data_IF_898725066076
#
_entry.id   IF_898725066076
#
_cell.length_a   1.000
_cell.length_b   1.000
_cell.length_c   1.000
_cell.angle_alpha   90.00
_cell.angle_beta   90.00
_cell.angle_gamma   90.00
#
_symmetry.space_group_name_H-M   'P 1'
#
loop_
_entity.id
_entity.type
_entity.pdbx_description
1 polymer ?
#
# COMPACT_ATOMS: atom_id res chain seq x y z
N UNK A 1 -5.13 2.11 32.10
CA UNK A 1 -4.81 2.28 30.62
C UNK A 1 -3.44 1.93 29.67
N UNK A 2 -3.12 1.08 29.29
CA UNK A 2 -1.50 1.49 28.96
C UNK A 2 -1.42 1.78 28.11
N UNK A 3 0.09 2.90 28.22
CA UNK A 3 0.74 3.94 27.82
C UNK A 3 1.35 3.58 26.02
N UNK A 4 1.18 4.41 25.68
CA UNK A 4 2.05 3.81 23.68
C UNK A 4 3.34 3.53 23.91
N UNK A 5 3.96 3.66 25.20
CA UNK A 5 5.51 4.08 25.17
C UNK A 5 5.41 2.42 26.00
N UNK A 6 4.42 1.93 26.98
CA UNK A 6 4.19 0.88 27.99
C UNK A 6 3.94 -0.24 26.91
N UNK A 7 3.36 -0.38 25.95
CA UNK A 7 2.73 -1.12 24.64
C UNK A 7 3.77 -1.53 24.03
N UNK A 8 4.85 -0.16 23.84
CA UNK A 8 6.02 -0.54 22.86
C UNK A 8 7.07 -1.34 23.12
N UNK A 9 7.34 -0.84 24.48
CA UNK A 9 8.01 -1.75 25.46
C UNK A 9 8.06 -3.13 25.46
N UNK A 10 6.72 -3.00 25.84
CA UNK A 10 5.99 -4.61 26.22
C UNK A 10 6.19 -5.58 24.89
N UNK A 11 5.65 -5.07 23.70
CA UNK A 11 5.27 -5.53 22.25
C UNK A 11 5.74 -5.52 21.32
N UNK A 12 6.39 -4.39 21.30
CA UNK A 12 7.16 -3.86 20.02
C UNK A 12 8.11 -4.23 19.38
N UNK A 13 8.85 -5.63 20.02
CA UNK A 13 10.34 -6.13 19.56
C UNK A 13 9.23 -7.10 18.76
N UNK A 14 8.68 -8.12 19.51
CA UNK A 14 7.93 -8.96 19.28
C UNK A 14 6.76 -8.95 17.72
N UNK A 15 6.32 -7.65 17.98
CA UNK A 15 5.53 -7.11 16.64
C UNK A 15 6.03 -7.26 15.46
N UNK A 16 7.45 -6.39 15.86
CA UNK A 16 8.27 -5.60 14.05
C UNK A 16 8.90 -7.01 13.88
N UNK A 17 9.35 -7.87 14.63
CA UNK A 17 10.03 -9.29 14.58
C UNK A 17 9.18 -10.10 13.56
N UNK A 18 7.83 -10.12 14.52
CA UNK A 18 6.82 -11.19 13.18
C UNK A 18 6.34 -10.35 12.01
N UNK A 19 6.51 -8.94 12.15
CA UNK A 19 5.58 -8.49 11.01
C UNK A 19 7.00 -8.57 9.99
N UNK A 20 8.20 -8.56 9.95
CA UNK A 20 9.46 -8.73 9.26
C UNK A 20 9.56 -10.10 9.01
N UNK A 21 9.45 -10.67 9.35
CA UNK A 21 9.66 -12.57 9.63
C UNK A 21 8.45 -12.83 8.37
N UNK A 22 6.98 -11.90 9.11
CA UNK A 22 6.07 -12.14 8.25
C UNK A 22 5.79 -11.88 6.90
N UNK A 23 6.20 -10.74 6.47
CA UNK A 23 6.49 -10.07 5.03
C UNK A 23 7.71 -10.30 4.57
N UNK A 24 8.82 -11.55 5.11
CA UNK A 24 9.65 -12.15 4.26
C UNK A 24 9.26 -13.00 3.48
N UNK A 25 8.77 -13.84 4.39
CA UNK A 25 7.87 -15.62 4.04
C UNK A 25 6.91 -15.04 2.85
N UNK A 26 6.14 -14.18 3.14
CA UNK A 26 5.00 -13.78 2.01
C UNK A 26 5.46 -13.00 0.71
N UNK A 27 7.07 -12.69 1.01
CA UNK A 27 7.23 -12.13 -0.12
C UNK A 27 7.92 -13.04 -0.80
N UNK A 28 8.83 -14.36 -0.34
CA UNK A 28 9.72 -15.13 -1.29
C UNK A 28 8.17 -15.74 -2.22
N UNK A 29 6.95 -16.44 -1.18
CA UNK A 29 6.14 -16.95 -1.82
C UNK A 29 5.44 -16.29 -3.00
N UNK A 30 5.27 -14.84 -3.00
CA UNK A 30 4.46 -14.00 -3.58
C UNK A 30 5.75 -13.86 -4.81
N UNK A 31 6.73 -13.60 -4.65
CA UNK A 31 7.86 -13.28 -5.85
C UNK A 31 8.29 -14.99 -6.74
N UNK A 32 7.99 -15.95 -5.66
CA UNK A 32 8.44 -17.69 -6.73
C UNK A 32 6.80 -17.56 -7.36
N UNK A 33 5.64 -16.86 -6.91
CA UNK A 33 4.31 -17.47 -7.85
C UNK A 33 4.76 -16.10 -8.88
N UNK A 34 5.05 -15.11 -8.45
CA UNK A 34 4.90 -13.87 -9.53
C UNK A 34 6.23 -14.24 -10.82
N UNK A 35 7.25 -14.91 -10.82
CA UNK A 35 7.96 -15.63 -10.94
C UNK A 35 7.67 -16.50 -12.41
N UNK A 36 6.24 -17.06 -11.68
CA UNK A 36 5.77 -18.45 -12.04
C UNK A 36 4.88 -17.54 -13.22
N UNK A 37 4.17 -16.63 -13.17
CA UNK A 37 3.08 -16.00 -13.48
C UNK A 37 3.67 -15.48 -14.71
N UNK A 38 4.55 -14.59 -14.89
CA UNK A 38 5.21 -13.81 -15.86
C UNK A 38 5.75 -15.18 -16.79
N UNK A 39 6.68 -16.09 -16.14
CA UNK A 39 6.94 -17.02 -17.09
C UNK A 39 5.61 -17.81 -17.80
N UNK A 40 4.88 -18.29 -17.40
CA UNK A 40 3.63 -18.45 -17.80
C UNK A 40 3.24 -17.37 -18.72
N UNK A 41 2.83 -16.08 -18.32
CA UNK A 41 2.29 -15.02 -19.62
C UNK A 41 3.11 -14.95 -20.64
N UNK A 42 4.61 -15.00 -20.48
CA UNK A 42 5.58 -15.13 -21.38
C UNK A 42 5.40 -15.92 -22.54
N UNK A 43 5.17 -17.97 -22.28
CA UNK A 43 4.52 -18.32 -22.89
C UNK A 43 3.64 -18.30 -23.59
N UNK A 44 2.41 -17.86 -22.85
CA UNK A 44 1.07 -17.77 -23.56
C UNK A 44 1.34 -16.72 -24.89
N UNK A 45 1.56 -15.80 -24.48
CA UNK A 45 2.32 -14.61 -25.35
C UNK A 45 3.36 -14.59 -26.18
N UNK A 46 4.21 -15.93 -25.89
CA UNK A 46 4.59 -15.87 -27.12
C UNK A 46 4.46 -16.98 -28.17
N UNK A 47 3.60 -18.22 -27.61
CA UNK A 47 2.53 -18.99 -28.64
C UNK A 47 1.55 -18.48 -29.12
N UNK A 48 0.49 -17.20 -28.61
CA UNK A 48 -0.28 -16.32 -29.02
C UNK A 48 0.04 -15.12 -29.83
N UNK A 49 1.42 -14.55 -30.11
CA UNK A 49 1.67 -13.79 -30.77
C UNK A 49 2.72 -13.64 -31.73
N UNK A 50 2.98 -15.41 -32.13
CA UNK A 50 4.09 -15.97 -32.78
C UNK A 50 3.78 -15.51 -33.93
N UNK A 51 2.62 -15.24 -34.92
CA UNK A 51 2.42 -15.14 -35.84
C UNK A 51 2.34 -13.27 -36.54
N UNK A 52 1.67 -12.75 -35.36
CA UNK A 52 1.60 -11.34 -34.88
C UNK A 52 3.45 -10.80 -34.69
N UNK A 53 3.94 -11.20 -34.11
CA UNK A 53 5.28 -10.81 -33.54
C UNK A 53 5.94 -10.71 -35.00
N UNK A 54 5.96 -11.94 -35.76
CA UNK A 54 6.40 -12.58 -37.20
C UNK A 54 6.12 -11.70 -37.90
N UNK A 55 4.95 -11.04 -38.16
CA UNK A 55 4.54 -9.88 -39.22
C UNK A 55 5.02 -8.56 -38.61
N UNK A 56 5.30 -8.51 -37.32
CA UNK A 56 5.81 -7.36 -36.98
C UNK A 56 7.04 -7.32 -36.77
N UNK A 57 7.72 -8.07 -36.68
CA UNK A 57 9.14 -7.70 -37.68
C UNK A 57 9.11 -7.68 -38.85
N UNK A 58 8.25 -8.47 -40.02
CA UNK A 58 8.28 -7.99 -40.97
C UNK A 58 7.83 -6.79 -41.51
N UNK A 59 6.94 -5.76 -40.48
CA UNK A 59 6.42 -4.58 -40.85
C UNK A 59 7.50 -3.23 -40.45
N UNK A 60 8.52 -3.95 -39.25
CA UNK A 60 9.41 -2.80 -38.72
C UNK A 60 10.56 -2.72 -39.83
N UNK A 61 10.60 -3.87 -40.92
CA UNK A 61 11.60 -3.87 -41.44
C UNK A 61 11.24 -3.63 -42.77
N UNK A 62 10.27 -2.44 -43.50
CA UNK A 62 9.52 -2.34 -44.26
C UNK A 62 9.83 -0.83 -43.81
N UNK A 63 10.46 0.26 -44.59
CA UNK A 63 10.94 1.33 -45.09
C UNK A 63 9.66 2.35 -46.05
N UNK A 64 9.45 3.19 -45.55
CA UNK A 64 8.88 3.59 -44.22
C UNK A 64 8.14 2.88 -43.16
N UNK A 65 8.13 2.46 -41.94
CA UNK A 65 7.46 1.59 -41.34
C UNK A 65 6.22 2.35 -41.04
N UNK A 66 4.98 1.88 -41.04
CA UNK A 66 3.25 2.35 -41.11
C UNK A 66 3.33 2.93 -39.26
N UNK A 67 3.32 3.90 -38.98
CA UNK A 67 3.27 3.47 -37.17
C UNK A 67 1.52 3.02 -36.44
N UNK A 68 0.14 3.00 -38.08
CA UNK A 68 -0.71 3.11 -37.53
C UNK A 68 -0.55 0.99 -37.71
N UNK A 69 -0.36 0.53 -38.53
CA UNK A 69 -0.10 -0.81 -38.82
C UNK A 69 0.60 -1.49 -37.98
N UNK A 70 1.90 -0.90 -36.79
CA UNK A 70 2.00 -1.29 -35.62
C UNK A 70 1.58 -1.58 -34.67
N UNK A 71 0.42 -0.23 -34.56
CA UNK A 71 -0.51 -0.56 -33.56
C UNK A 71 -1.59 -1.16 -33.41
N UNK A 72 -2.10 -1.25 -34.95
CA UNK A 72 -3.15 -2.03 -34.97
C UNK A 72 -2.53 -3.64 -34.18
N UNK A 73 -1.28 -3.97 -34.83
CA UNK A 73 -0.56 -5.08 -34.67
C UNK A 73 -0.45 -5.62 -33.17
N UNK A 74 0.01 -4.60 -32.66
CA UNK A 74 -0.18 -4.52 -30.74
C UNK A 74 -1.25 -4.74 -30.10
N UNK A 75 -1.78 -3.68 -30.70
CA UNK A 75 -3.30 -4.04 -29.91
C UNK A 75 -4.20 -5.68 -30.97
N UNK A 76 -3.32 -6.47 -31.44
CA UNK A 76 -4.46 -7.68 -31.90
C UNK A 76 -4.53 -8.22 -30.63
N UNK A 77 -6.12 -9.14 -30.81
CA UNK A 77 -6.11 -9.80 -29.74
C UNK A 77 -4.84 -11.42 -28.92
N UNK A 78 -4.14 -11.56 -29.95
CA UNK A 78 -2.70 -12.36 -29.93
C UNK A 78 -1.94 -11.82 -29.31
N UNK A 79 -2.17 -11.06 -28.77
CA UNK A 79 -1.09 -10.09 -27.67
C UNK A 79 -1.79 -9.40 -26.59
N UNK A 80 -2.68 -8.50 -26.76
CA UNK A 80 -3.60 -7.87 -25.63
C UNK A 80 -4.37 -8.87 -24.57
N UNK A 81 -5.08 -10.07 -25.34
CA UNK A 81 -5.72 -10.78 -24.33
C UNK A 81 -4.73 -11.69 -23.29
N UNK A 82 -3.67 -12.14 -23.86
CA UNK A 82 -2.57 -12.61 -22.49
C UNK A 82 -1.88 -12.02 -22.10
N UNK A 83 -1.37 -10.59 -22.31
CA UNK A 83 -1.52 -9.54 -21.65
C UNK A 83 -2.10 -9.55 -20.35
N UNK A 84 -3.56 -9.21 -20.75
CA UNK A 84 -4.51 -8.60 -19.52
C UNK A 84 -4.42 -9.84 -18.59
N UNK A 85 -4.77 -11.09 -19.47
CA UNK A 85 -4.74 -12.23 -18.44
C UNK A 85 -3.75 -12.26 -17.51
N UNK A 86 -2.30 -11.74 -17.84
CA UNK A 86 -0.94 -12.20 -17.21
C UNK A 86 -1.04 -11.14 -16.31
N UNK A 87 -1.63 -10.07 -16.41
CA UNK A 87 -1.47 -8.57 -15.66
C UNK A 87 -2.68 -8.65 -14.31
N UNK A 88 -3.95 -9.07 -14.77
CA UNK A 88 -4.61 -9.82 -14.13
C UNK A 88 -4.37 -10.81 -13.16
N UNK A 89 -3.93 -12.10 -13.12
CA UNK A 89 -3.09 -12.78 -12.05
C UNK A 89 -2.25 -12.06 -11.59
N UNK A 90 -1.33 -11.36 -11.89
CA UNK A 90 -0.44 -10.49 -11.48
C UNK A 90 -0.39 -9.63 -10.00
N UNK A 91 -1.81 -8.74 -10.71
CA UNK A 91 -2.34 -7.87 -9.45
C UNK A 91 -3.25 -8.69 -8.36
N UNK A 92 -4.09 -10.10 -8.90
CA UNK A 92 -4.51 -10.93 -7.88
C UNK A 92 -3.28 -11.52 -6.95
N UNK A 93 -2.43 -11.59 -7.31
CA UNK A 93 -1.19 -12.60 -6.21
C UNK A 93 -0.46 -10.55 -5.61
N UNK A 94 -0.85 -10.02 -5.75
CA UNK A 94 -0.23 -8.94 -5.11
C UNK A 94 -0.95 -8.25 -4.20
N UNK A 95 -2.58 -8.66 -4.52
CA UNK A 95 -3.46 -8.51 -3.93
C UNK A 95 -3.28 -9.41 -2.60
N UNK A 96 -3.77 -10.71 -2.97
CA UNK A 96 -3.38 -11.59 -1.67
C UNK A 96 -2.41 -11.47 -0.54
N UNK A 97 -1.26 -10.78 -1.77
CA UNK A 97 0.24 -10.53 -0.34
C UNK A 97 0.04 -9.51 0.69
N UNK A 98 -0.85 -8.39 -0.14
CA UNK A 98 -0.94 -7.26 0.49
C UNK A 98 -2.23 -7.32 1.48
N UNK A 99 -3.03 -8.41 1.19
CA UNK A 99 -4.07 -9.04 2.30
C UNK A 99 -3.67 -9.37 3.53
N UNK A 100 -2.70 -10.57 3.01
CA UNK A 100 -2.37 -11.25 4.35
C UNK A 100 -1.00 -10.88 5.13
N UNK A 101 -0.18 -9.91 4.46
CA UNK A 101 0.58 -8.82 5.73
C UNK A 101 -0.27 -7.97 6.16
N UNK A 102 -1.55 -7.37 5.19
CA UNK A 102 -2.68 -6.39 6.18
C UNK A 102 -3.04 -6.96 7.61
N UNK A 103 -3.40 -8.39 7.30
CA UNK A 103 -4.48 -9.07 7.97
C UNK A 103 -3.36 -9.66 9.43
N UNK A 104 -2.36 -10.29 9.10
CA UNK A 104 -1.55 -10.40 9.97
C UNK A 104 -0.88 -9.22 11.03
N UNK A 105 -0.85 -8.33 10.55
CA UNK A 105 0.03 -7.18 11.46
C UNK A 105 -1.11 -6.41 11.91
N UNK A 106 -2.61 -6.36 11.22
CA UNK A 106 -3.77 -5.98 12.06
C UNK A 106 -3.97 -6.72 12.95
N UNK A 107 -4.09 -7.79 12.72
CA UNK A 107 -4.71 -8.34 13.63
C UNK A 107 -3.89 -8.93 15.07
N UNK A 108 -2.42 -9.23 14.62
CA UNK A 108 -1.46 -8.89 15.99
C UNK A 108 -1.48 -7.92 17.05
N UNK A 109 -1.87 -6.26 15.89
CA UNK A 109 -1.84 -5.06 16.87
C UNK A 109 -3.11 -5.06 17.74
N UNK A 110 -4.00 -5.50 17.10
CA UNK A 110 -5.08 -6.35 17.72
C UNK A 110 -5.52 -6.95 19.15
N UNK A 111 -4.39 -8.02 19.11
CA UNK A 111 -4.15 -8.88 20.12
C UNK A 111 -3.64 -8.31 21.40
N UNK A 112 -2.60 -7.28 20.81
CA UNK A 112 -1.44 -6.75 21.57
C UNK A 112 -2.34 -5.49 22.44
N UNK A 113 -2.99 -4.66 21.27
CA UNK A 113 -3.81 -3.52 22.14
C UNK A 113 -4.47 -3.84 23.00
N UNK A 114 -5.60 -4.33 22.50
CA UNK A 114 -6.89 -5.11 23.24
C UNK A 114 -6.63 -6.45 24.34
N UNK A 115 -5.67 -6.99 24.44
CA UNK A 115 -5.85 -8.20 24.63
C UNK A 115 -4.34 -8.72 25.60
N UNK A 116 -3.33 -7.62 25.59
CA UNK A 116 -2.00 -7.79 26.02
C UNK A 116 -1.59 -8.47 25.32
N UNK A 117 -1.61 -9.63 24.52
CA UNK A 117 -0.88 -10.66 24.08
C UNK A 117 -0.46 -10.28 22.77
N UNK A 118 0.96 -11.11 22.64
CA UNK A 118 1.78 -10.86 21.44
C UNK A 118 2.33 -11.95 20.70
N UNK A 119 1.86 -12.10 19.32
CA UNK A 119 2.35 -13.91 19.44
C UNK A 119 2.88 -13.61 17.82
N UNK A 120 4.12 -14.38 17.19
CA UNK A 120 4.49 -14.56 15.98
C UNK A 120 3.72 -15.84 15.68
N UNK A 121 2.71 -16.66 15.58
CA UNK A 121 1.56 -17.89 15.34
C UNK A 121 0.15 -16.83 14.91
N UNK A 122 -0.52 -16.03 15.71
CA UNK A 122 -1.05 -15.00 15.56
C UNK A 122 -0.91 -14.31 14.24
N UNK A 123 0.14 -13.91 13.47
CA UNK A 123 0.58 -13.36 12.13
C UNK A 123 0.21 -14.44 11.22
N UNK A 124 0.59 -15.48 11.46
CA UNK A 124 0.35 -16.18 9.79
C UNK A 124 -1.11 -17.09 10.24
N UNK A 125 -1.67 -17.20 11.26
CA UNK A 125 -2.85 -17.87 11.94
C UNK A 125 -3.86 -17.47 10.97
N UNK A 126 -4.10 -15.91 11.63
CA UNK A 126 -4.65 -14.74 11.52
C UNK A 126 -4.42 -13.96 9.96
N UNK A 127 -3.72 -14.07 9.60
CA UNK A 127 -3.03 -13.35 8.25
C UNK A 127 -3.41 -14.54 7.09
N UNK A 128 -4.03 -15.73 7.29
CA UNK A 128 -4.70 -16.65 6.60
C UNK A 128 -6.06 -16.61 6.80
N UNK A 129 -6.54 -16.35 7.60
CA UNK A 129 -7.76 -16.61 8.01
C UNK A 129 -8.74 -15.20 7.63
N UNK A 130 -8.09 -13.51 7.93
CA UNK A 130 -8.67 -12.77 6.89
C UNK A 130 -8.23 -12.39 5.89
N UNK A 131 -6.96 -12.81 5.45
CA UNK A 131 -6.47 -12.63 3.97
C UNK A 131 -7.35 -11.94 2.97
N UNK A 132 -8.70 -12.77 2.95
CA UNK A 132 -9.58 -12.32 1.54
C UNK A 132 -10.21 -11.40 2.36
N UNK A 133 -10.67 -11.33 3.41
CA UNK A 133 -11.63 -10.00 3.69
C UNK A 133 -10.69 -8.67 3.79
N UNK A 134 -9.45 -8.79 3.86
CA UNK A 134 -8.24 -7.68 4.00
C UNK A 134 -7.91 -7.13 2.35
N UNK A 135 -7.53 -8.22 2.05
CA UNK A 135 -7.48 -8.50 0.14
C UNK A 135 -8.79 -7.33 -0.60
N UNK A 136 -9.88 -7.79 -0.47
CA UNK A 136 -11.50 -7.12 -0.85
C UNK A 136 -11.14 -5.79 0.10
N UNK A 137 -10.87 -5.63 1.11
CA UNK A 137 -11.01 -4.22 1.74
C UNK A 137 -10.32 -3.20 0.88
N UNK A 138 -8.88 -3.54 0.84
CA UNK A 138 -7.46 -3.12 -0.14
C UNK A 138 -8.00 -2.67 -1.12
N UNK A 139 -8.86 -3.98 -2.70
CA UNK A 139 -9.54 -4.03 -3.45
C UNK A 139 -10.47 -2.63 -3.73
N UNK A 140 -11.39 -2.78 -3.05
CA UNK A 140 -12.27 -1.57 -3.00
C UNK A 140 -11.90 -0.21 -2.80
N UNK A 141 -10.74 -0.02 -1.47
CA UNK A 141 -10.20 1.19 -1.35
C UNK A 141 -9.64 1.91 -2.55
N UNK A 142 -8.61 0.35 -2.59
CA UNK A 142 -8.02 1.34 -4.29
C UNK A 142 -9.00 1.50 -5.45
N UNK A 143 -10.29 0.93 -5.79
CA UNK A 143 -11.32 1.68 -6.17
C UNK A 143 -11.64 3.03 -6.11
N UNK A 144 -11.77 3.63 -4.40
CA UNK A 144 -12.44 4.52 -3.95
C UNK A 144 -10.76 5.70 -4.90
N UNK A 145 -9.99 5.17 -5.02
CA UNK A 145 -8.64 6.01 -5.32
C UNK A 145 -8.38 6.56 -6.73
N UNK A 146 -9.26 5.68 -7.86
CA UNK A 146 -9.11 5.42 -8.78
C UNK A 146 -9.38 7.23 -9.50
N UNK A 147 -10.97 7.97 -8.99
CA UNK A 147 -11.07 9.42 -9.41
C UNK A 147 -9.53 10.20 -8.93
N UNK A 148 -8.99 9.87 -7.70
CA UNK A 148 -7.69 10.31 -7.40
C UNK A 148 -6.61 10.41 -8.19
N UNK A 149 -6.49 9.16 -8.79
CA UNK A 149 -5.38 8.77 -10.09
C UNK A 149 -5.48 9.55 -11.32
N UNK A 150 -7.01 9.12 -11.58
CA UNK A 150 -7.00 9.97 -13.19
C UNK A 150 -6.39 11.23 -13.06
N UNK A 151 -6.97 12.13 -11.77
CA UNK A 151 -7.06 13.53 -11.78
C UNK A 151 -5.22 13.69 -11.82
N UNK A 152 -4.54 12.92 -11.36
CA UNK A 152 -3.07 12.95 -11.19
C UNK A 152 -2.24 12.59 -12.47
N UNK A 153 -2.90 11.56 -13.59
CA UNK A 153 -2.24 11.52 -14.42
C UNK A 153 -2.76 12.73 -15.56
N UNK A 154 -4.14 13.06 -15.20
CA UNK A 154 -4.64 14.32 -16.88
C UNK A 154 -3.99 15.34 -16.10
N UNK A 155 -3.58 15.64 -15.00
CA UNK A 155 -2.79 16.81 -14.14
C UNK A 155 -1.34 16.77 -14.73
N UNK A 156 -0.57 15.68 -14.57
CA UNK A 156 0.59 15.51 -15.11
C UNK A 156 0.63 15.22 -16.80
N UNK A 157 -0.34 15.13 -17.39
CA UNK A 157 0.16 15.25 -19.34
C UNK A 157 0.14 16.44 -19.24
N UNK A 158 -1.28 17.03 -18.94
CA UNK A 158 -0.92 18.59 -19.27
C UNK A 158 -0.28 19.72 -19.00
N UNK A 159 0.35 19.25 -17.59
CA UNK A 159 1.42 20.13 -17.52
C UNK A 159 2.69 19.97 -18.16
N UNK A 160 2.97 18.44 -18.81
CA UNK A 160 4.40 18.45 -19.43
C UNK A 160 4.04 18.45 -21.41
N UNK A 161 2.70 18.45 -21.61
CA UNK A 161 2.33 19.24 -22.80
C UNK A 161 2.39 20.60 -22.67
N UNK A 162 1.83 21.19 -21.58
CA UNK A 162 2.22 22.57 -21.43
C UNK A 162 3.51 23.53 -21.94
N UNK A 163 4.19 22.69 -20.37
CA UNK A 163 5.81 22.80 -20.80
C UNK A 163 6.25 22.60 -22.53
N UNK A 164 6.00 21.46 -22.88
CA UNK A 164 6.69 21.19 -24.55
C UNK A 164 5.85 22.13 -25.39
N UNK A 165 4.82 22.64 -25.12
CA UNK A 165 4.10 23.58 -26.29
C UNK A 165 4.24 25.25 -26.14
N UNK A 166 4.88 25.39 -24.60
CA UNK A 166 4.67 26.99 -24.15
C UNK A 166 3.61 27.53 -23.39
N UNK A 167 2.36 26.48 -23.26
CA UNK A 167 1.42 27.28 -23.05
C UNK A 167 1.03 27.02 -21.61
N UNK A 168 0.97 28.36 -21.41
CA UNK A 168 0.77 29.39 -19.60
C UNK A 168 -0.43 28.16 -19.40
N UNK A 169 -1.64 28.30 -19.97
CA UNK A 169 -2.67 27.77 -19.10
C UNK A 169 -2.44 26.60 -18.84
N UNK A 170 -2.32 25.67 -20.04
CA UNK A 170 -2.30 24.09 -19.84
C UNK A 170 -1.41 23.60 -18.43
N UNK A 171 0.16 24.59 -18.35
CA UNK A 171 1.23 24.36 -17.17
C UNK A 171 -0.12 24.66 -15.71
N UNK A 172 -0.64 25.66 -15.49
CA UNK A 172 -1.71 25.97 -15.03
C UNK A 172 -2.67 24.68 -14.51
N UNK A 173 -3.18 24.70 -15.26
CA UNK A 173 -4.49 23.45 -15.37
C UNK A 173 -3.87 22.27 -15.11
N UNK A 174 -2.81 21.80 -15.63
CA UNK A 174 -2.06 20.67 -14.80
C UNK A 174 -1.71 20.37 -13.72
N UNK A 175 -1.18 21.72 -13.05
CA UNK A 175 -1.40 21.70 -11.69
C UNK A 175 -2.10 22.43 -10.88
N UNK A 176 -3.20 22.40 -11.03
CA UNK A 176 -4.41 22.56 -10.10
C UNK A 176 -5.05 21.14 -10.24
N UNK A 177 -4.84 20.58 -11.49
CA UNK A 177 -5.35 19.05 -11.00
C UNK A 177 -4.34 17.82 -10.88
N UNK A 178 -3.36 18.41 -10.49
CA UNK A 178 -2.15 17.24 -9.85
C UNK A 178 -2.91 17.47 -8.08
N UNK A 179 -2.60 19.25 -7.72
CA UNK A 179 -3.01 19.66 -6.02
C UNK A 179 -4.46 18.91 -5.89
N UNK A 180 -5.51 19.04 -6.77
CA UNK A 180 -6.78 18.73 -6.16
C UNK A 180 -6.49 16.87 -6.35
N UNK A 181 -6.02 16.69 -6.53
CA UNK A 181 -5.63 15.23 -6.76
C UNK A 181 -5.14 14.55 -5.85
N UNK A 182 -3.57 15.54 -4.86
CA UNK A 182 -3.14 15.08 -3.50
C UNK A 182 -3.98 15.38 -2.57
N UNK A 183 -5.05 16.37 -2.54
CA UNK A 183 -5.95 16.92 -1.41
C UNK A 183 -7.13 15.66 -1.64
N UNK A 184 -7.51 15.08 -2.68
CA UNK A 184 -8.29 13.84 -2.83
C UNK A 184 -7.76 12.75 -2.38
N UNK A 185 -6.26 12.27 -2.29
CA UNK A 185 -5.82 11.13 -1.64
C UNK A 185 -5.62 11.33 -0.29
N UNK A 186 -5.23 12.92 0.12
CA UNK A 186 -5.30 12.85 1.69
C UNK A 186 -6.75 13.09 2.60
N UNK A 187 -7.62 13.46 1.86
CA UNK A 187 -9.17 13.09 2.35
C UNK A 187 -9.49 11.49 2.18
N UNK A 188 -8.89 10.81 1.50
CA UNK A 188 -9.66 8.85 1.06
C UNK A 188 -8.57 8.47 2.13
N UNK A 189 -6.98 9.06 2.19
CA UNK A 189 -6.59 8.03 3.64
C UNK A 189 -7.12 8.35 4.95
N UNK A 190 -7.79 9.07 4.99
CA UNK A 190 -8.42 9.65 6.36
C UNK A 190 -9.65 9.37 6.60
N UNK A 191 -10.70 9.47 5.44
CA UNK A 191 -11.51 8.20 5.07
C UNK A 191 -11.27 6.72 6.28
N UNK A 192 -10.23 6.23 5.38
CA UNK A 192 -10.12 4.93 5.37
C UNK A 192 -9.02 4.26 6.59
N UNK A 193 -8.45 5.41 6.82
CA UNK A 193 -7.42 5.19 8.28
C UNK A 193 -7.18 3.96 8.83
N UNK A 194 -9.24 4.24 9.43
CA UNK A 194 -9.27 3.36 10.56
C UNK A 194 -10.16 2.08 10.38
N UNK A 195 -10.57 1.96 8.49
CA UNK A 195 -11.14 0.46 8.03
C UNK A 195 -10.54 -0.76 8.63
N UNK A 196 -9.35 -0.87 8.48
CA UNK A 196 -8.91 -2.57 8.14
C UNK A 196 -8.81 -2.72 9.92
N UNK A 197 -8.50 -1.41 10.60
CA UNK A 197 -8.50 -1.67 12.39
C UNK A 197 -9.84 -1.68 12.57
N UNK A 198 -10.93 -1.33 12.31
CA UNK A 198 -12.49 -2.02 12.16
C UNK A 198 -12.90 -3.09 11.63
N UNK A 199 -12.17 -3.44 10.64
CA UNK A 199 -12.43 -4.76 10.04
C UNK A 199 -12.29 -6.21 11.49
N UNK A 200 -10.63 -5.89 11.87
CA UNK A 200 -10.10 -7.21 12.49
C UNK A 200 -10.63 -6.65 14.38
N UNK A 201 -10.36 -5.50 14.10
CA UNK A 201 -11.61 -5.31 16.02
C UNK A 201 -12.53 -5.53 16.50
N UNK A 202 -13.52 -5.12 15.47
CA UNK A 202 -14.81 -5.69 15.70
C UNK A 202 -15.54 -6.58 14.73
N UNK A 203 -14.47 -6.96 14.10
CA UNK A 203 -14.91 -8.49 13.07
C UNK A 203 -16.24 -8.02 12.18
N UNK A 204 -15.68 -7.08 11.31
CA UNK A 204 -17.30 -6.19 10.34
C UNK A 204 -17.37 -7.25 9.07
N UNK A 205 -18.17 -6.62 8.26
CA UNK A 205 -17.79 -7.04 7.05
C UNK A 205 -16.77 -5.98 6.41
N UNK A 206 -16.44 -6.09 5.06
CA UNK A 206 -15.63 -5.05 4.54
C UNK A 206 -16.22 -3.83 4.03
N UNK A 207 -17.51 -3.81 3.61
CA UNK A 207 -18.27 -2.50 3.31
C UNK A 207 -18.48 -1.99 4.50
N UNK A 208 -19.23 -2.83 5.48
CA UNK A 208 -18.97 -1.95 6.83
C UNK A 208 -18.11 -1.26 7.36
N UNK A 209 -16.87 -2.39 7.67
CA UNK A 209 -15.67 -1.49 8.13
C UNK A 209 -15.55 -0.27 7.57
N UNK A 210 -15.67 0.08 6.40
CA UNK A 210 -15.82 1.16 5.01
C UNK A 210 -16.41 2.07 5.72
N UNK A 211 -17.83 2.13 5.72
CA UNK A 211 -18.65 2.70 6.16
C UNK A 211 -18.78 3.46 7.53
N UNK A 212 -18.24 2.56 8.51
CA UNK A 212 -17.51 3.15 9.91
C UNK A 212 -16.49 3.96 9.62
N UNK A 213 -15.43 3.32 9.32
CA UNK A 213 -14.45 4.16 8.74
C UNK A 213 -14.62 5.46 8.45
N UNK A 214 -15.56 5.69 7.20
CA UNK A 214 -16.20 7.44 6.89
C UNK A 214 -17.38 8.12 7.66
N UNK A 215 -17.77 7.14 8.57
CA UNK A 215 -18.72 7.85 9.55
C UNK A 215 -18.46 8.44 10.63
N UNK A 216 -17.28 7.60 10.87
CA UNK A 216 -15.77 8.21 12.28
C UNK A 216 -15.03 9.39 11.77
N UNK A 217 -14.82 9.53 10.43
CA UNK A 217 -13.75 10.60 9.58
C UNK A 217 -15.14 11.76 10.03
N UNK A 218 -16.18 11.67 9.33
CA UNK A 218 -17.30 13.19 9.45
C UNK A 218 -17.51 13.28 10.65
N UNK A 219 -18.00 12.06 12.08
CA UNK A 219 -18.29 12.72 13.11
C UNK A 219 -17.44 13.24 14.22
N UNK A 220 -16.00 12.80 13.58
CA UNK A 220 -15.00 12.97 14.76
C UNK A 220 -13.74 13.30 13.77
N UNK A 221 -13.65 14.22 12.98
CA UNK A 221 -12.79 14.77 11.69
C UNK A 221 -11.42 14.96 12.62
N UNK A 222 -11.28 16.04 13.65
CA UNK A 222 -10.34 16.42 14.38
C UNK A 222 -9.53 15.27 14.95
N UNK A 223 -10.33 14.33 15.51
CA UNK A 223 -10.01 13.18 16.15
C UNK A 223 -8.73 12.37 15.03
N UNK A 224 -9.82 11.99 13.94
CA UNK A 224 -8.99 11.05 12.84
C UNK A 224 -7.67 12.00 12.19
N UNK A 225 -7.85 12.87 11.87
CA UNK A 225 -7.05 14.08 11.36
C UNK A 225 -5.84 13.93 12.26
N UNK A 226 -6.05 14.00 13.13
CA UNK A 226 -4.48 13.88 14.26
C UNK A 226 -4.06 12.04 14.43
N UNK A 227 -4.94 11.60 13.61
CA UNK A 227 -4.40 10.24 13.82
C UNK A 227 -3.22 9.88 12.23
N UNK A 228 -4.12 10.66 11.21
CA UNK A 228 -3.13 11.09 10.03
C UNK A 228 -1.95 11.74 10.10
N UNK A 229 -1.71 12.81 10.92
CA UNK A 229 -1.08 14.04 11.36
C UNK A 229 0.07 12.69 11.89
N UNK A 230 0.15 11.87 13.25
CA UNK A 230 0.83 11.51 13.82
C UNK A 230 1.53 10.44 12.76
N UNK A 231 0.60 9.79 12.24
CA UNK A 231 1.42 8.85 11.27
C UNK A 231 2.29 9.37 10.14
N UNK A 232 1.57 10.79 9.28
CA UNK A 232 2.40 11.47 8.82
C UNK A 232 3.98 11.84 9.51
N UNK A 233 3.98 12.08 11.22
CA UNK A 233 5.11 12.77 11.57
C UNK A 233 5.82 11.68 11.39
N UNK A 234 5.61 10.26 12.04
CA UNK A 234 6.35 8.93 12.19
C UNK A 234 6.65 8.70 10.71
N UNK A 235 6.39 8.72 9.57
CA UNK A 235 6.51 8.24 8.28
C UNK A 235 7.62 9.60 7.68
N UNK A 236 7.15 10.70 7.97
CA UNK A 236 8.50 12.31 7.49
C UNK A 236 9.75 12.24 8.40
N UNK A 237 9.64 11.62 9.75
CA UNK A 237 10.35 11.44 10.65
C UNK A 237 11.85 10.07 10.33
N UNK A 238 10.93 9.15 9.49
CA UNK A 238 11.53 7.88 8.80
C UNK A 238 12.46 8.67 7.91
N UNK A 239 11.84 9.38 6.89
CA UNK A 239 12.34 9.61 5.20
C UNK A 239 13.16 10.44 5.85
N UNK A 240 13.17 11.93 6.57
CA UNK A 240 13.98 12.68 6.66
C UNK A 240 15.55 12.37 7.26
N UNK A 241 15.25 11.08 8.48
CA UNK A 241 16.19 10.10 8.82
C UNK A 241 17.16 9.10 7.85
N UNK A 242 16.38 8.46 6.96
CA UNK A 242 17.00 8.24 6.04
C UNK A 242 18.16 9.11 4.54
N UNK A 243 17.21 10.00 4.19
CA UNK A 243 17.62 11.26 3.64
C UNK A 243 18.83 12.20 4.13
N UNK A 244 18.83 12.09 5.82
CA UNK A 244 20.61 12.57 6.41
C UNK A 244 21.22 11.15 6.45
N UNK A 245 20.80 10.29 6.92
CA UNK A 245 21.99 9.14 6.40
C UNK A 245 22.31 9.33 5.23
N UNK A 246 21.44 8.90 3.95
CA UNK A 246 22.02 9.10 2.57
C UNK A 246 23.13 9.91 2.33
N UNK A 247 23.02 11.32 2.70
CA UNK A 247 23.90 12.51 2.46
C UNK A 247 25.16 12.13 3.32
N UNK A 248 25.15 11.39 4.75
CA UNK A 248 26.51 11.49 5.13
C UNK A 248 27.40 10.69 4.62
N UNK A 249 26.17 9.28 3.76
CA UNK A 249 27.35 8.42 3.75
C UNK A 249 27.75 8.49 2.14
N UNK A 250 27.38 9.45 1.67
CA UNK A 250 27.41 10.19 -0.05
C UNK A 250 26.52 9.36 -1.22
N UNK A 251 25.74 8.44 -0.66
CA UNK A 251 24.72 8.25 -1.41
C UNK A 251 23.57 9.56 -2.09
N UNK A 252 23.89 9.95 -3.18
CA UNK A 252 23.20 10.99 -3.64
C UNK A 252 22.03 10.59 -4.15
N UNK A 253 20.85 10.61 -3.37
CA UNK A 253 19.45 10.39 -3.57
C UNK A 253 18.75 11.37 -4.29
N UNK A 254 20.22 12.60 -4.77
CA UNK A 254 19.48 13.61 -5.11
C UNK A 254 20.87 14.65 -6.21
N UNK A 255 21.17 13.97 -7.19
CA UNK A 255 22.45 14.42 -7.91
C UNK A 255 21.73 14.73 -9.04
N UNK A 256 20.88 16.03 -9.41
CA UNK A 256 20.15 16.64 -10.12
C UNK A 256 21.13 17.11 -11.64
N UNK A 257 22.65 16.93 -11.42
CA UNK A 257 23.91 17.09 -12.33
C UNK A 257 23.77 15.58 -13.30
N UNK A 258 23.67 14.39 -12.28
CA UNK A 258 23.93 12.90 -12.79
C UNK A 258 25.24 13.03 -13.43
N UNK A 259 26.47 13.64 -12.73
CA UNK A 259 27.63 13.06 -13.44
C UNK A 259 28.52 12.11 -12.49
N UNK A 260 28.45 11.61 -11.86
CA UNK A 260 28.90 10.68 -11.63
C UNK A 260 28.49 9.27 -10.79
N UNK A 261 27.88 8.69 -11.47
CA UNK A 261 27.33 7.37 -10.82
C UNK A 261 28.23 5.99 -10.57
N UNK A 262 29.79 6.58 -11.04
CA UNK A 262 31.00 5.72 -10.15
C UNK A 262 31.70 5.63 -8.88
N UNK A 263 31.40 6.10 -7.87
CA UNK A 263 31.84 6.17 -7.06
C UNK A 263 30.39 5.59 -5.89
N UNK A 264 29.76 5.69 -5.89
CA UNK A 264 28.83 4.73 -4.33
C UNK A 264 28.96 3.48 -4.90
N UNK A 265 30.08 2.95 -3.70
CA UNK A 265 29.87 1.46 -3.99
C UNK A 265 28.78 0.85 -4.02
N UNK A 266 28.65 0.04 -4.52
CA UNK A 266 27.22 -1.07 -4.96
C UNK A 266 26.69 -1.72 -3.43
N UNK A 267 27.88 -2.39 -2.80
CA UNK A 267 27.50 -3.13 -1.35
C UNK A 267 26.96 -1.94 -0.63
N UNK A 268 27.87 -0.48 -0.33
CA UNK A 268 26.72 0.39 0.76
C UNK A 268 25.29 0.82 0.15
N UNK A 269 25.23 0.55 -0.90
CA UNK A 269 23.60 1.10 -1.60
C UNK A 269 23.07 -0.42 -1.24
N UNK A 270 23.37 -1.53 -1.85
CA UNK A 270 22.78 -2.57 -1.10
C UNK A 270 22.72 -2.61 0.59
N UNK A 271 23.70 -2.27 1.20
CA UNK A 271 23.41 -2.27 2.97
C UNK A 271 22.36 -1.34 3.20
N UNK A 272 22.55 -0.02 2.61
CA UNK A 272 21.50 0.95 2.78
C UNK A 272 20.05 0.46 2.49
N UNK A 273 19.59 -0.30 1.12
CA UNK A 273 18.37 -1.00 0.79
C UNK A 273 18.22 -2.00 1.91
N UNK A 274 18.82 -2.82 2.20
CA UNK A 274 18.93 -3.59 3.36
C UNK A 274 18.21 -2.87 4.45
N UNK A 275 18.68 -2.02 4.97
CA UNK A 275 18.74 -1.20 6.50
C UNK A 275 16.96 -0.67 6.22
N UNK A 276 16.69 -0.11 5.05
CA UNK A 276 15.43 0.50 4.92
C UNK A 276 14.56 -0.78 4.67
N UNK A 277 14.61 -1.99 4.00
CA UNK A 277 13.83 -3.22 3.95
C UNK A 277 14.16 -3.62 5.62
N UNK A 278 14.64 -3.88 6.51
CA UNK A 278 14.50 -4.13 7.87
C UNK A 278 14.05 -3.17 8.67
N UNK A 279 13.91 -1.78 8.69
CA UNK A 279 13.47 -0.75 9.30
C UNK A 279 11.85 -0.68 8.88
N UNK A 280 11.02 -0.69 7.75
CA UNK A 280 10.49 -0.56 7.19
C UNK A 280 9.16 -0.69 7.78
N UNK A 281 9.06 -2.34 8.32
CA UNK A 281 8.23 -3.26 9.38
C UNK A 281 8.63 -2.73 10.82
N UNK A 282 9.63 -1.67 11.38
CA UNK A 282 9.28 -1.20 12.69
C UNK A 282 8.64 0.26 12.27
N UNK A 283 8.34 1.12 11.34
CA UNK A 283 7.40 2.52 11.17
C UNK A 283 6.21 2.07 10.65
N UNK A 284 5.77 0.52 10.21
CA UNK A 284 4.51 0.17 10.21
C UNK A 284 3.70 0.19 11.88
N UNK A 285 4.49 -0.66 12.32
CA UNK A 285 4.41 -1.29 13.52
C UNK A 285 3.87 -0.08 14.76
N UNK A 286 5.15 0.84 14.95
CA UNK A 286 4.74 2.14 15.30
C UNK A 286 3.63 2.84 15.18
N UNK A 287 3.33 3.10 13.90
CA UNK A 287 2.38 3.89 13.36
C UNK A 287 0.71 3.11 13.38
N UNK A 288 0.78 1.69 13.08
CA UNK A 288 -0.69 1.22 13.66
C UNK A 288 -0.90 1.02 14.73
N UNK A 289 0.11 0.93 15.87
CA UNK A 289 0.37 0.94 17.68
C UNK A 289 -0.58 2.20 18.12
N UNK A 290 0.39 3.40 17.25
CA UNK A 290 -0.91 4.65 17.35
C UNK A 290 -2.41 4.95 17.02
N UNK A 291 -2.50 3.77 15.25
CA UNK A 291 -4.19 4.07 15.00
C UNK A 291 -4.70 3.53 15.73
N UNK A 292 -4.41 2.32 16.26
CA UNK A 292 -5.07 1.05 17.11
C UNK A 292 -5.39 1.90 18.63
N UNK A 293 -3.92 2.36 19.05
CA UNK A 293 -4.50 3.03 20.87
C UNK A 293 -5.48 4.11 20.51
N UNK A 294 -5.34 4.75 19.90
CA UNK A 294 -6.31 5.95 19.53
C UNK A 294 -7.53 5.43 18.89
N UNK A 295 -8.01 4.58 18.23
CA UNK A 295 -8.99 3.64 17.83
C UNK A 295 -9.77 3.27 19.19
N UNK A 296 -9.11 2.92 19.97
CA UNK A 296 -9.40 1.88 21.68
C UNK A 296 -10.06 2.69 22.79
N UNK A 297 -9.09 3.87 22.51
CA UNK A 297 -9.49 5.11 23.33
C UNK A 297 -9.83 6.44 23.00
N UNK A 298 -9.94 6.25 22.14
CA UNK A 298 -11.13 7.95 21.98
C UNK A 298 -12.15 7.87 20.49
N UNK A 299 -11.94 6.47 19.31
CA UNK A 299 -12.84 6.76 18.39
C UNK A 299 -14.18 5.36 18.71
N UNK A 300 -13.50 4.18 19.10
CA UNK A 300 -14.80 3.16 19.51
C UNK A 300 -15.91 3.99 20.33
N UNK A 301 -15.93 4.45 21.33
CA UNK A 301 -17.01 4.91 22.21
C UNK A 301 -17.44 5.87 21.30
N UNK A 302 -17.37 6.31 20.40
CA UNK A 302 -17.90 7.50 19.46
C UNK A 302 -18.97 6.62 18.36
N UNK A 303 -18.81 5.69 17.87
CA UNK A 303 -19.09 4.81 17.55
C UNK A 303 -19.87 3.78 17.93
N UNK A 304 -19.39 3.31 18.94
CA UNK A 304 -20.53 2.46 20.07
C UNK A 304 -21.06 3.17 21.33
N UNK A 305 -21.53 4.10 21.72
CA UNK A 305 -21.91 3.94 23.39
C UNK A 305 -22.43 3.61 24.14
N UNK A 306 -23.27 2.63 23.45
CA UNK A 306 -23.91 1.97 23.94
C UNK A 306 -23.45 0.55 25.01
N UNK A 307 -22.56 0.25 24.59
CA UNK A 307 -21.03 -0.52 24.58
C UNK A 307 -20.28 -0.04 25.83
N UNK A 308 -20.21 1.10 26.05
CA UNK A 308 -19.21 1.81 26.89
C UNK A 308 -19.67 1.69 27.82
N UNK A 309 -20.96 1.82 28.23
CA UNK A 309 -21.28 1.74 29.59
C UNK A 309 -21.70 0.33 30.15
N UNK A 310 -21.86 -1.01 29.58
CA UNK A 310 -22.27 -2.26 29.71
C UNK A 310 -20.91 -2.66 30.29
N UNK A 311 -19.99 -2.77 29.76
CA UNK A 311 -18.66 -3.35 30.83
C UNK A 311 -18.58 -4.15 28.67
N UNK A 312 -18.89 -3.40 27.50
CA UNK A 312 -17.67 -3.67 26.50
C UNK A 312 -17.64 -5.02 25.90
N UNK A 313 -18.52 -5.93 25.52
CA UNK A 313 -18.64 -6.89 24.64
C UNK A 313 -17.84 -6.23 23.17
N UNK A 314 -16.49 -7.22 22.83
CA UNK A 314 -15.61 -6.80 21.76
C UNK A 314 -16.05 -8.12 20.69
N UNK A 315 -16.43 -7.41 19.54
CA UNK A 315 -16.50 -8.12 18.57
C UNK A 315 -17.82 -9.68 18.64
N UNK A 316 -18.83 -10.06 19.35
CA UNK A 316 -19.21 -10.40 19.87
C UNK A 316 -19.32 -11.88 20.23
N UNK A 317 -17.64 -11.64 20.91
CA UNK A 317 -17.12 -12.82 21.73
C UNK A 317 -16.90 -12.53 23.11
N UNK A 318 -17.83 -13.33 24.28
CA UNK A 318 -17.76 -13.01 25.56
C UNK A 318 -16.09 -12.85 25.91
N UNK A 319 -15.43 -12.01 26.37
CA UNK A 319 -14.35 -11.71 27.46
C UNK A 319 -14.28 -12.83 28.37
N UNK A 320 -14.66 -14.37 27.54
CA UNK A 320 -14.53 -15.55 28.40
C UNK A 320 -12.94 -15.38 28.69
N UNK A 321 -12.18 -14.77 30.19
CA UNK A 321 -11.28 -15.24 31.01
C UNK A 321 -11.58 -13.94 31.96
N UNK A 322 -11.99 -14.31 32.98
CA UNK A 322 -11.84 -13.42 33.99
C UNK A 322 -10.66 -14.26 34.98
#
# INVERSE_FOLDING_TARGET
MDNYFELLRRHGLILWVSFFVGSLAAGVITGIAAVIIIFLGAIILFVSAKDVLNELGASLDSLPPDPAAILEKLFSPGIVIPLLITIVLFIGIMLLYSGFTNAGMNTMMRNAVFEGRSSIETYFTQGFRYMLKMAGQLLLTGLFYLPAIILLAAGVFLFAYGIAEGGAPSVLMGLLLALLSVALFIVLALVFLHAPVILVTENTGIWESIALSARLFARSFGQVFLSGLIVFLIYFAYGVLFFILGAIIGISTFDPSGTDPTETSLGLELFFNLLQYVLNPLMQVLSLLVVFLRYRNRLRPRLFPEESDNGGEIGGTKTIWK
#
